data_IF_635537046431
#
_entry.id   IF_635537046431
#
_cell.length_a   1.000
_cell.length_b   1.000
_cell.length_c   1.000
_cell.angle_alpha   90.00
_cell.angle_beta   90.00
_cell.angle_gamma   90.00
#
_symmetry.space_group_name_H-M   'P 1'
#
loop_
_entity.id
_entity.type
_entity.pdbx_description
1 polymer ?
#
# COMPACT_ATOMS: atom_id res chain seq x y z
N UNK A 1 -13.09 -17.20 -2.04
CA UNK A 1 -12.81 -17.41 -0.71
C UNK A 1 -12.30 -15.93 0.17
N UNK A 2 -13.34 -15.27 0.83
CA UNK A 2 -12.32 -14.22 1.90
C UNK A 2 -11.39 -14.90 2.32
N UNK A 3 -10.09 -13.97 1.62
CA UNK A 3 -8.56 -13.90 2.07
C UNK A 3 -8.89 -13.15 3.83
N UNK A 4 -7.76 -13.84 4.48
CA UNK A 4 -8.17 -13.06 5.70
C UNK A 4 -6.67 -12.90 6.35
N UNK A 5 -6.14 -12.27 6.96
CA UNK A 5 -4.70 -12.20 7.26
C UNK A 5 -4.60 -11.10 8.77
N UNK A 6 -3.96 -12.19 10.12
CA UNK A 6 -3.60 -11.05 11.44
C UNK A 6 -3.02 -9.88 10.90
N UNK A 7 -3.25 -9.12 12.03
CA UNK A 7 -2.42 -7.83 11.65
C UNK A 7 -2.87 -6.51 13.46
N UNK A 8 -2.59 -5.58 13.26
CA UNK A 8 -3.14 -4.68 14.45
C UNK A 8 -3.10 -3.25 13.46
N UNK A 9 -4.10 -2.82 14.21
CA UNK A 9 -4.83 -1.58 13.59
C UNK A 9 -3.79 -0.37 13.90
N UNK A 10 -2.99 0.50 13.01
CA UNK A 10 -2.33 1.54 13.20
C UNK A 10 -2.98 2.77 14.12
N UNK A 11 -4.47 2.69 13.69
CA UNK A 11 -5.70 3.35 14.18
C UNK A 11 -6.70 3.46 15.35
N UNK A 12 -6.59 2.46 15.34
CA UNK A 12 -7.91 2.09 16.33
C UNK A 12 -6.96 1.06 17.36
N UNK A 13 -6.11 0.42 17.62
CA UNK A 13 -5.12 -0.37 18.03
C UNK A 13 -5.87 -1.90 17.97
N UNK A 14 -6.91 -2.41 17.34
CA UNK A 14 -7.52 -3.58 17.25
C UNK A 14 -6.48 -4.70 16.80
N UNK A 15 -6.11 -5.54 17.31
CA UNK A 15 -5.21 -7.17 16.83
C UNK A 15 -6.32 -8.03 16.95
N UNK A 16 -6.06 -8.43 15.16
CA UNK A 16 -6.65 -9.74 15.46
C UNK A 16 -7.02 -9.95 13.94
N UNK A 17 -8.10 -10.57 13.14
CA UNK A 17 -8.11 -10.96 11.76
C UNK A 17 -8.57 -10.05 11.05
N UNK A 18 -8.28 -9.99 9.42
CA UNK A 18 -8.60 -8.26 9.03
C UNK A 18 -8.69 -8.90 7.44
N UNK A 19 -10.02 -8.18 7.02
CA UNK A 19 -10.35 -9.05 5.56
C UNK A 19 -9.28 -8.46 4.53
N UNK A 20 -8.66 -9.67 3.81
CA UNK A 20 -8.38 -8.75 2.37
C UNK A 20 -8.74 -8.50 1.25
N UNK A 21 -8.62 -7.26 1.39
CA UNK A 21 -9.66 -6.73 0.30
C UNK A 21 -9.53 -6.65 -1.13
N UNK A 22 -8.21 -6.41 -1.78
CA UNK A 22 -7.07 -6.30 -2.82
C UNK A 22 -5.89 -7.06 -2.47
N UNK A 23 -5.41 -7.61 -3.63
CA UNK A 23 -4.10 -7.67 -3.83
C UNK A 23 -3.07 -6.52 -5.06
N UNK A 24 -2.08 -6.01 -4.59
CA UNK A 24 -1.64 -5.12 -5.77
C UNK A 24 -0.05 -5.38 -5.72
N UNK A 25 0.55 -5.64 -7.01
CA UNK A 25 1.73 -6.04 -6.84
C UNK A 25 2.72 -6.61 -5.65
N UNK A 26 2.01 -7.69 -5.34
CA UNK A 26 2.01 -8.60 -3.93
C UNK A 26 1.92 -7.79 -2.83
N UNK A 27 1.15 -7.12 -3.09
CA UNK A 27 0.83 -6.38 -1.45
C UNK A 27 -0.43 -6.24 -1.36
N UNK A 28 -0.91 -6.90 -0.26
CA UNK A 28 -2.18 -7.26 0.10
C UNK A 28 -2.79 -5.47 0.83
N UNK A 29 -4.14 -5.10 0.52
CA UNK A 29 -5.41 -4.13 0.82
C UNK A 29 -5.71 -4.82 2.08
N UNK A 30 -5.77 -4.42 3.01
CA UNK A 30 -6.60 -5.24 4.51
C UNK A 30 -6.99 -4.25 4.93
N UNK A 31 -8.44 -4.36 5.14
CA UNK A 31 -9.62 -3.33 6.49
C UNK A 31 -9.64 -4.22 7.53
N UNK A 32 -9.56 -3.00 8.53
CA UNK A 32 -9.91 -3.35 9.70
C UNK A 32 -11.38 -3.42 9.91
N UNK A 33 -11.71 -4.85 11.17
CA UNK A 33 -13.02 -4.88 11.15
C UNK A 33 -13.77 -4.25 12.56
N UNK A 34 -13.11 -3.38 12.85
CA UNK A 34 -13.19 -2.67 13.70
C UNK A 34 -13.43 -1.08 13.98
N UNK A 35 -12.84 -1.27 12.81
CA UNK A 35 -12.79 0.97 12.58
C UNK A 35 -13.09 1.04 11.07
N UNK A 36 -12.95 0.10 10.02
CA UNK A 36 -13.05 0.26 9.05
C UNK A 36 -12.33 0.76 7.99
N UNK A 37 -10.75 1.12 8.87
CA UNK A 37 -9.51 1.61 8.28
C UNK A 37 -9.31 0.43 7.51
N UNK A 38 -8.56 0.88 5.99
CA UNK A 38 -7.99 0.00 5.10
C UNK A 38 -6.42 0.92 4.82
N UNK A 39 -5.46 -0.39 4.76
CA UNK A 39 -3.90 0.04 5.16
C UNK A 39 -3.46 -1.25 3.67
N UNK A 40 -2.28 -0.55 3.43
CA UNK A 40 -1.50 -1.74 2.66
C UNK A 40 -0.58 -2.28 3.59
N UNK A 41 -0.28 -3.74 3.76
CA UNK A 41 -0.02 -4.39 4.68
C UNK A 41 1.03 -5.13 3.95
N UNK A 42 2.81 -5.29 4.72
CA UNK A 42 3.28 -4.81 4.01
C UNK A 42 3.85 -3.60 3.05
N UNK A 43 4.18 -2.22 3.73
CA UNK A 43 4.29 -1.48 3.32
C UNK A 43 5.53 -1.75 1.73
N UNK A 44 5.69 -0.87 0.96
CA UNK A 44 6.84 -0.79 -0.11
C UNK A 44 7.90 -0.68 0.28
N UNK A 45 9.02 -1.29 0.06
CA UNK A 45 10.15 -1.10 -0.06
C UNK A 45 10.63 0.22 -0.92
N UNK A 46 11.93 0.97 -0.32
CA UNK A 46 12.12 2.39 -1.17
C UNK A 46 12.71 2.21 -2.20
N UNK A 47 13.08 0.95 -2.47
CA UNK A 47 13.13 0.51 -4.03
C UNK A 47 12.02 0.35 -4.94
N UNK A 48 11.16 -0.14 -4.16
CA UNK A 48 9.89 -0.57 -4.91
C UNK A 48 8.89 0.89 -5.51
N UNK A 49 9.20 2.46 -4.37
CA UNK A 49 8.73 3.44 -4.05
C UNK A 49 9.50 4.15 -5.57
N UNK A 50 10.71 3.94 -5.52
CA UNK A 50 12.05 4.68 -6.36
C UNK A 50 11.53 4.15 -7.71
N UNK A 51 11.45 2.39 -8.25
CA UNK A 51 11.10 1.90 -9.13
C UNK A 51 9.58 2.69 -9.41
N UNK A 52 8.60 3.11 -8.69
CA UNK A 52 6.69 3.69 -9.37
C UNK A 52 7.27 4.71 -9.83
N UNK A 53 8.30 5.60 -9.42
CA UNK A 53 8.23 7.31 -9.75
C UNK A 53 9.92 7.26 -10.05
N UNK A 54 10.28 6.49 -10.65
CA UNK A 54 11.44 6.53 -12.25
C UNK A 54 11.37 7.24 -12.79
N UNK A 55 12.32 7.83 -12.97
CA UNK A 55 12.38 9.10 -14.40
C UNK A 55 11.21 9.03 -14.93
N UNK A 56 10.83 7.88 -16.05
CA UNK A 56 9.96 7.84 -17.20
C UNK A 56 8.42 8.20 -16.81
N UNK A 57 8.77 8.09 -15.18
CA UNK A 57 6.99 8.15 -14.78
C UNK A 57 6.92 9.98 -15.03
N UNK A 58 8.00 10.52 -14.54
CA UNK A 58 7.66 12.14 -14.53
C UNK A 58 7.94 12.83 -15.93
N UNK A 59 8.21 12.10 -16.52
CA UNK A 59 8.63 12.43 -18.10
C UNK A 59 7.45 12.27 -18.97
N UNK A 60 6.41 11.14 -18.14
CA UNK A 60 5.05 10.79 -18.61
C UNK A 60 4.32 11.95 -18.61
N UNK A 61 4.44 12.67 -17.03
CA UNK A 61 3.56 14.23 -16.94
C UNK A 61 4.45 14.92 -17.47
N UNK A 62 5.47 15.30 -18.09
CA UNK A 62 5.98 16.45 -18.25
C UNK A 62 6.97 17.24 -17.49
N UNK A 63 7.00 16.32 -16.49
CA UNK A 63 7.64 17.21 -15.12
C UNK A 63 9.48 16.95 -15.16
N UNK A 64 9.76 15.93 -15.83
CA UNK A 64 11.41 15.55 -16.33
C UNK A 64 12.21 16.41 -16.42
N UNK A 65 12.02 17.30 -16.84
CA UNK A 65 12.97 18.48 -17.28
C UNK A 65 13.60 19.84 -16.33
N UNK A 66 13.07 19.01 -15.24
CA UNK A 66 13.31 20.23 -14.29
C UNK A 66 14.43 19.93 -13.13
N UNK A 67 15.82 19.72 -13.90
CA UNK A 67 17.00 20.28 -13.01
C UNK A 67 18.00 21.02 -13.74
N UNK A 68 18.07 21.90 -12.90
CA UNK A 68 19.66 23.26 -13.10
C UNK A 68 20.75 22.69 -12.63
#
# INVERSE_FOLDING_TARGET
MNKIKKSKCILCDYNGEFKIKLNINNHDIIECPNCSFQFMDVLPTDEEIENIYRKDYFDAWGLGGGGT
#
